data_IF_318510891677
#
_entry.id   IF_318510891677
#
_cell.length_a   1.000
_cell.length_b   1.000
_cell.length_c   1.000
_cell.angle_alpha   90.00
_cell.angle_beta   90.00
_cell.angle_gamma   90.00
#
_symmetry.space_group_name_H-M   'P 1'
#
loop_
_entity.id
_entity.type
_entity.pdbx_description
1 polymer ?
#
# COMPACT_ATOMS: atom_id res chain seq x y z
N UNK A 1 -9.58 -5.49 3.74
CA UNK A 1 -10.08 -5.26 2.20
C UNK A 1 -9.83 -4.03 1.72
N UNK A 2 -10.63 -2.89 2.48
CA UNK A 2 -10.33 -1.57 2.39
C UNK A 2 -9.18 -1.19 2.28
N UNK A 3 -8.10 -1.41 3.47
CA UNK A 3 -7.22 -1.72 3.28
C UNK A 3 -6.11 -1.66 2.29
N UNK A 4 -6.40 -2.50 1.44
CA UNK A 4 -5.89 -2.99 0.06
C UNK A 4 -6.17 -2.16 -1.24
N UNK A 5 -7.30 -1.96 -0.80
CA UNK A 5 -7.93 -1.55 -2.02
C UNK A 5 -7.51 0.50 -2.39
N UNK A 6 -7.31 1.20 -1.66
CA UNK A 6 -7.12 2.14 -1.22
C UNK A 6 -5.82 2.66 -1.78
N UNK A 7 -4.77 1.90 -1.97
CA UNK A 7 -3.34 2.10 -2.24
C UNK A 7 -3.40 1.62 -3.62
N UNK A 8 -4.07 0.25 -4.31
CA UNK A 8 -4.26 0.02 -5.63
C UNK A 8 -5.03 1.47 -6.15
N UNK A 9 -6.23 1.84 -5.63
CA UNK A 9 -6.81 2.79 -6.82
C UNK A 9 -5.84 3.84 -6.67
N UNK A 10 -5.10 4.45 -5.77
CA UNK A 10 -4.03 5.76 -5.57
C UNK A 10 -3.45 5.10 -6.46
N UNK A 11 -2.31 4.15 -6.72
CA UNK A 11 -1.59 3.74 -8.30
C UNK A 11 -2.32 4.18 -9.26
N UNK A 12 -3.43 3.46 -9.49
CA UNK A 12 -3.88 3.49 -10.50
C UNK A 12 -4.38 5.28 -10.92
N UNK A 13 -5.10 5.51 -10.36
CA UNK A 13 -5.42 6.94 -9.93
C UNK A 13 -3.90 8.22 -10.58
N UNK A 14 -2.91 7.47 -10.00
CA UNK A 14 -1.83 8.45 -10.55
C UNK A 14 -0.92 8.24 -11.40
N UNK A 15 -1.31 6.48 -11.64
CA UNK A 15 -0.74 6.42 -13.05
C UNK A 15 -1.75 6.95 -14.41
N UNK A 16 -2.76 7.49 -13.97
CA UNK A 16 -4.20 8.31 -15.65
C UNK A 16 -3.81 9.75 -14.93
N UNK A 17 -3.28 9.88 -13.87
CA UNK A 17 -2.95 11.20 -13.70
C UNK A 17 -1.76 11.99 -14.24
N UNK A 18 -1.82 13.28 -14.52
CA UNK A 18 -1.05 14.18 -15.51
C UNK A 18 0.69 14.05 -15.18
N UNK A 19 1.20 13.37 -15.83
CA UNK A 19 2.57 13.00 -16.28
C UNK A 19 3.48 14.26 -15.74
N UNK A 20 4.32 13.57 -14.77
CA UNK A 20 4.83 14.35 -13.94
C UNK A 20 5.63 13.84 -12.71
N UNK A 21 6.60 14.81 -11.81
CA UNK A 21 6.71 14.64 -10.32
C UNK A 21 5.76 13.95 -9.46
N UNK A 22 4.52 14.67 -9.93
CA UNK A 22 3.38 13.87 -8.93
C UNK A 22 2.95 12.56 -8.50
N UNK A 23 3.06 11.94 -10.20
CA UNK A 23 2.69 10.71 -10.49
C UNK A 23 3.91 9.57 -9.97
N UNK A 24 4.94 9.76 -9.99
CA UNK A 24 6.26 9.35 -9.37
C UNK A 24 6.02 9.27 -7.73
N UNK A 25 5.51 10.84 -7.08
CA UNK A 25 5.33 10.79 -5.51
C UNK A 25 4.02 9.61 -5.02
N UNK A 26 2.87 10.03 -6.04
CA UNK A 26 1.71 8.93 -5.81
C UNK A 26 2.13 7.56 -5.83
N UNK A 27 3.07 6.93 -6.80
CA UNK A 27 3.41 6.21 -6.70
C UNK A 27 4.20 5.34 -5.75
N UNK A 28 4.98 6.04 -5.34
CA UNK A 28 5.99 5.79 -4.11
C UNK A 28 5.08 5.40 -3.18
N UNK A 29 4.43 6.73 -2.60
CA UNK A 29 3.63 6.79 -1.78
C UNK A 29 2.51 5.54 -1.16
N UNK A 30 1.96 4.93 -2.36
CA UNK A 30 0.97 4.54 -2.28
C UNK A 30 1.56 2.74 -2.10
N UNK A 31 3.00 3.08 -3.05
CA UNK A 31 3.71 1.29 -3.25
C UNK A 31 4.10 1.05 -1.30
N UNK A 32 4.57 2.62 -0.72
CA UNK A 32 5.06 2.55 0.86
C UNK A 32 3.87 2.04 1.67
N UNK A 33 2.85 2.56 1.30
CA UNK A 33 1.65 2.32 1.98
C UNK A 33 1.21 0.77 2.15
N UNK A 34 1.04 0.26 1.34
CA UNK A 34 1.00 -1.12 0.51
C UNK A 34 1.94 -2.01 1.59
N UNK A 35 3.22 -1.90 1.16
CA UNK A 35 4.34 -2.58 2.19
C UNK A 35 4.16 -2.06 3.47
N UNK A 36 3.88 -1.33 4.35
CA UNK A 36 3.98 -1.25 5.61
C UNK A 36 2.18 -1.67 6.17
N UNK A 37 1.41 -1.72 5.23
CA UNK A 37 0.47 -2.72 6.04
C UNK A 37 -0.32 -3.80 5.94
N UNK A 38 0.72 -4.11 4.98
CA UNK A 38 0.90 -5.71 4.16
C UNK A 38 1.81 -6.42 5.50
N UNK A 39 3.12 -5.65 6.00
CA UNK A 39 4.12 -5.88 6.89
C UNK A 39 3.77 -5.95 7.99
N UNK A 40 2.35 -5.25 8.14
CA UNK A 40 1.70 -5.56 10.08
C UNK A 40 0.40 -5.99 9.22
N UNK A 41 0.09 -6.54 8.55
CA UNK A 41 -1.04 -7.86 8.63
C UNK A 41 -0.35 -9.36 8.47
N UNK A 42 0.91 -9.38 8.04
CA UNK A 42 2.20 -10.21 8.67
C UNK A 42 2.41 -10.35 9.59
N UNK A 43 2.58 -9.32 10.12
CA UNK A 43 3.28 -9.32 11.58
C UNK A 43 2.12 -9.74 12.29
N UNK A 44 1.04 -9.29 12.62
CA UNK A 44 -0.41 -9.71 13.20
C UNK A 44 -0.93 -11.08 12.96
N UNK A 45 -0.37 -11.74 11.99
CA UNK A 45 -0.53 -13.50 11.87
C UNK A 45 0.84 -13.95 12.34
N UNK A 46 1.53 -13.58 11.24
CA UNK A 46 2.57 -14.36 12.85
C UNK A 46 2.34 -14.34 14.67
N UNK A 47 2.43 -13.24 14.87
CA UNK A 47 1.83 -13.13 16.43
C UNK A 47 0.73 -14.66 16.80
N UNK A 48 -0.75 -14.05 15.65
CA UNK A 48 -1.79 -15.39 15.96
C UNK A 48 -1.36 -16.59 15.69
N UNK A 49 -0.32 -16.73 15.12
CA UNK A 49 0.07 -18.05 14.86
C UNK A 49 1.42 -19.04 15.72
N UNK A 50 1.89 -17.59 16.02
CA UNK A 50 3.42 -17.95 16.59
C UNK A 50 3.83 -17.59 17.94
N UNK A 51 2.55 -16.42 17.84
CA UNK A 51 2.53 -15.93 19.33
C UNK A 51 2.11 -16.70 20.68
N UNK A 52 2.41 -17.16 21.31
CA UNK A 52 2.24 -17.93 22.76
C UNK A 52 1.41 -17.25 23.14
#
# INVERSE_FOLDING_TARGET
MIEIIFPILGIILGAFGKSGVQKIIAIILNSLYFILFSSLALLNLWILTFGK
#
